data_IF_631752700974
#
_entry.id   IF_631752700974
#
_cell.length_a   1.000
_cell.length_b   1.000
_cell.length_c   1.000
_cell.angle_alpha   90.00
_cell.angle_beta   90.00
_cell.angle_gamma   90.00
#
_symmetry.space_group_name_H-M   'P 1'
#
loop_
_entity.id
_entity.type
_entity.pdbx_description
1 polymer ?
#
# COMPACT_ATOMS: atom_id res chain seq x y z
N UNK A 1 23.46 3.42 -2.56
CA UNK A 1 22.36 4.48 -2.70
C UNK A 1 21.70 4.74 -3.82
N UNK A 2 20.54 4.09 -4.59
CA UNK A 2 19.93 4.03 -5.37
C UNK A 2 18.81 5.00 -5.65
N UNK A 3 19.52 5.84 -6.63
CA UNK A 3 19.09 7.09 -7.03
C UNK A 3 18.08 7.17 -7.96
N UNK A 4 17.33 8.24 -8.43
CA UNK A 4 16.58 8.80 -9.39
C UNK A 4 17.42 8.69 -10.57
N UNK A 5 17.06 7.89 -12.05
CA UNK A 5 17.96 8.29 -13.04
C UNK A 5 17.56 9.78 -13.61
N UNK A 6 16.24 10.16 -13.50
CA UNK A 6 15.73 11.40 -14.03
C UNK A 6 15.23 11.61 -13.18
N UNK A 7 15.52 13.39 -12.37
CA UNK A 7 14.62 13.90 -11.64
C UNK A 7 14.86 15.61 -12.19
N UNK A 8 13.43 15.88 -12.86
CA UNK A 8 13.30 17.06 -13.71
C UNK A 8 13.25 18.24 -12.69
N UNK A 9 12.89 17.82 -11.44
CA UNK A 9 12.93 19.15 -10.39
C UNK A 9 14.18 19.12 -9.76
N UNK A 10 14.91 20.28 -9.92
CA UNK A 10 16.28 20.11 -9.14
C UNK A 10 16.08 20.19 -7.61
N UNK A 11 15.14 20.90 -6.77
CA UNK A 11 14.87 21.09 -5.65
C UNK A 11 13.70 20.19 -4.84
N UNK A 12 13.87 19.08 -5.85
CA UNK A 12 12.99 18.05 -5.25
C UNK A 12 13.90 17.23 -3.99
N UNK A 13 12.88 17.50 -2.54
CA UNK A 13 13.51 16.88 -1.30
C UNK A 13 13.33 15.28 -1.76
N UNK A 14 13.90 14.78 -1.19
CA UNK A 14 14.24 13.08 -1.53
C UNK A 14 14.19 12.73 -0.49
N UNK A 15 13.79 11.48 0.26
CA UNK A 15 14.15 10.23 1.20
C UNK A 15 13.92 9.36 0.77
N UNK A 16 14.85 8.22 0.87
CA UNK A 16 14.33 6.92 0.36
C UNK A 16 14.96 6.17 1.90
N UNK A 17 14.48 5.22 1.92
CA UNK A 17 14.93 4.22 2.99
C UNK A 17 15.62 3.18 2.72
N UNK A 18 16.22 2.39 3.59
CA UNK A 18 17.22 1.41 3.26
C UNK A 18 16.94 0.26 2.57
N UNK A 19 17.66 -0.80 1.99
CA UNK A 19 16.95 -1.88 1.19
C UNK A 19 15.75 -1.49 0.14
N UNK A 20 15.86 0.00 -0.03
CA UNK A 20 14.37 -0.07 -1.22
C UNK A 20 15.38 0.07 -2.49
N UNK A 21 14.49 -0.55 -3.21
CA UNK A 21 15.14 -0.84 -4.79
C UNK A 21 13.99 0.04 -5.56
N UNK A 22 14.93 0.69 -6.00
CA UNK A 22 14.46 1.53 -7.59
C UNK A 22 15.02 1.11 -8.98
N UNK A 23 13.91 0.56 -9.23
CA UNK A 23 14.11 0.18 -10.68
C UNK A 23 14.83 1.24 -11.95
N UNK A 24 14.63 0.30 -13.19
CA UNK A 24 15.39 1.37 -14.90
C UNK A 24 14.05 2.64 -14.52
N UNK A 25 14.81 3.47 -15.51
CA UNK A 25 13.94 4.72 -16.23
C UNK A 25 12.68 4.81 -15.07
N UNK A 26 13.00 5.46 -13.34
CA UNK A 26 12.02 5.63 -13.05
C UNK A 26 12.51 7.32 -12.75
N UNK A 27 11.11 8.40 -13.28
CA UNK A 27 10.91 9.43 -13.56
C UNK A 27 10.31 10.22 -12.62
N UNK A 28 11.42 11.16 -12.07
CA UNK A 28 10.41 12.31 -11.20
C UNK A 28 10.26 13.55 -11.95
N UNK A 29 9.12 13.92 -12.56
CA UNK A 29 8.44 14.71 -12.66
C UNK A 29 8.64 16.53 -12.22
N UNK A 30 8.67 16.98 -13.29
CA UNK A 30 8.52 18.39 -13.22
C UNK A 30 7.63 19.02 -11.62
N UNK A 31 6.83 18.74 -11.61
CA UNK A 31 6.00 18.25 -10.13
C UNK A 31 6.59 18.30 -8.89
N UNK A 32 7.30 17.34 -8.86
CA UNK A 32 7.81 16.78 -7.85
C UNK A 32 8.65 17.95 -7.07
N UNK A 33 8.13 17.90 -5.26
CA UNK A 33 8.42 18.96 -4.57
C UNK A 33 9.05 17.82 -3.30
N UNK A 34 8.18 16.63 -3.04
CA UNK A 34 8.62 15.93 -2.00
C UNK A 34 8.23 14.57 -1.85
N UNK A 35 9.22 13.80 -2.09
CA UNK A 35 9.45 12.24 -2.12
C UNK A 35 9.59 11.51 -1.22
N UNK A 36 8.34 10.72 -0.27
CA UNK A 36 9.31 10.04 0.98
C UNK A 36 9.21 8.44 0.66
N UNK A 37 10.35 7.59 0.82
CA UNK A 37 9.90 6.05 0.78
C UNK A 37 10.85 5.63 1.70
N UNK A 38 9.79 4.85 2.46
CA UNK A 38 9.93 4.04 3.22
C UNK A 38 10.55 2.96 3.33
N UNK A 39 11.30 1.72 4.09
CA UNK A 39 12.34 1.05 4.51
C UNK A 39 11.94 -0.40 3.46
N UNK A 40 12.44 -0.87 2.85
CA UNK A 40 12.32 -2.70 1.62
C UNK A 40 11.31 -2.50 0.66
N UNK A 41 11.61 -1.18 0.03
CA UNK A 41 10.00 -1.08 -0.70
C UNK A 41 10.71 -1.27 -2.22
N UNK A 42 10.25 -1.75 -3.12
CA UNK A 42 10.34 -2.08 -4.62
C UNK A 42 9.62 -1.43 -5.29
N UNK A 43 10.29 -0.50 -6.02
CA UNK A 43 9.63 0.37 -7.18
C UNK A 43 10.15 -0.13 -8.29
N UNK A 44 9.77 -0.61 -9.28
CA UNK A 44 9.71 -1.40 -10.64
C UNK A 44 10.94 -0.53 -11.93
N UNK A 45 10.37 -1.08 -13.14
CA UNK A 45 10.90 -0.35 -14.17
C UNK A 45 9.79 1.16 -14.74
N UNK A 46 10.47 1.91 -15.45
CA UNK A 46 9.44 2.68 -16.07
C UNK A 46 8.27 3.46 -15.32
N UNK A 47 8.62 3.60 -14.41
CA UNK A 47 7.38 4.63 -13.74
C UNK A 47 7.59 5.84 -13.75
N UNK A 48 6.77 6.45 -14.07
CA UNK A 48 6.62 7.86 -13.83
C UNK A 48 5.86 8.16 -12.97
N UNK A 49 6.34 9.17 -12.23
CA UNK A 49 5.95 9.81 -11.02
C UNK A 49 6.05 11.63 -11.14
N UNK A 50 4.89 12.39 -11.24
CA UNK A 50 4.60 13.69 -11.31
C UNK A 50 3.48 14.37 -10.31
N UNK A 51 3.88 14.48 -9.18
CA UNK A 51 2.89 14.82 -8.07
C UNK A 51 3.61 15.25 -6.85
N UNK A 52 3.38 16.72 -6.57
CA UNK A 52 3.61 17.28 -5.84
C UNK A 52 4.26 16.82 -4.05
N UNK A 53 3.67 15.85 -3.42
CA UNK A 53 3.65 15.37 -2.40
C UNK A 53 3.55 13.96 -2.86
N UNK A 54 4.75 13.46 -2.48
CA UNK A 54 4.65 11.52 -2.69
C UNK A 54 5.34 10.91 -1.06
N UNK A 55 4.07 10.39 -0.26
CA UNK A 55 4.82 9.39 0.90
C UNK A 55 4.15 8.13 0.75
N UNK A 56 5.17 7.02 0.87
CA UNK A 56 5.10 5.68 0.50
C UNK A 56 6.02 4.95 1.36
N UNK A 57 4.88 4.14 2.41
CA UNK A 57 5.03 3.43 4.03
C UNK A 57 6.07 2.29 3.58
N UNK A 58 6.51 1.46 4.42
CA UNK A 58 7.37 0.46 4.56
C UNK A 58 6.87 -0.65 3.26
N UNK A 59 7.95 -1.79 2.76
CA UNK A 59 7.65 -2.80 2.47
C UNK A 59 6.83 -2.69 0.81
N UNK A 60 6.34 -1.28 0.82
CA UNK A 60 5.68 -1.46 -0.38
C UNK A 60 6.16 -1.79 -1.76
N UNK A 61 5.10 -2.08 -2.89
CA UNK A 61 6.12 -2.75 -4.05
C UNK A 61 5.16 -1.71 -4.96
N UNK A 62 5.39 -1.37 -6.18
CA UNK A 62 5.03 -0.23 -6.69
C UNK A 62 5.76 -1.59 -7.87
N UNK A 63 4.89 -2.26 -9.25
CA UNK A 63 5.99 -2.76 -10.44
C UNK A 63 5.72 -2.12 -11.45
N UNK A 64 5.76 -2.05 -12.84
CA UNK A 64 6.50 -1.75 -13.81
C UNK A 64 5.57 -1.08 -14.72
N UNK A 65 5.75 0.43 -14.69
CA UNK A 65 4.70 1.15 -16.15
C UNK A 65 3.48 1.64 -14.83
N UNK A 66 3.77 2.01 -13.84
CA UNK A 66 2.86 2.63 -13.04
C UNK A 66 2.96 4.14 -13.19
N UNK A 67 2.16 5.00 -13.32
CA UNK A 67 1.59 6.11 -13.52
C UNK A 67 1.35 7.02 -11.94
N UNK A 68 1.58 7.69 -11.35
CA UNK A 68 1.53 8.67 -10.06
C UNK A 68 1.84 9.83 -10.34
N UNK A 69 0.15 10.72 -10.42
CA UNK A 69 0.44 12.22 -10.99
C UNK A 69 -0.44 13.18 -9.92
N UNK A 70 -0.26 14.28 -10.05
CA UNK A 70 -1.60 15.19 -9.39
C UNK A 70 -0.99 16.28 -8.20
N UNK A 71 -1.22 16.26 -6.62
CA UNK A 71 -0.83 17.52 -5.77
C UNK A 71 -0.69 16.08 -4.67
N UNK A 72 -0.89 15.46 -4.13
CA UNK A 72 -0.74 14.42 -2.97
C UNK A 72 -1.17 13.25 -3.55
N UNK A 73 -0.39 12.37 -2.94
CA UNK A 73 -0.63 10.81 -2.72
C UNK A 73 0.24 10.15 -2.04
N UNK A 74 -0.42 9.35 -0.84
CA UNK A 74 -0.09 8.76 0.01
C UNK A 74 -0.41 7.57 0.13
N UNK A 75 0.80 6.54 0.35
CA UNK A 75 0.36 4.68 0.15
C UNK A 75 1.38 4.28 1.27
N UNK A 76 0.34 3.87 2.11
CA UNK A 76 0.57 3.03 3.49
C UNK A 76 1.98 1.64 3.52
N UNK A 77 2.27 1.17 4.45
CA UNK A 77 2.41 0.24 4.64
C UNK A 77 2.55 -1.39 3.80
N UNK A 78 3.37 -2.08 3.21
CA UNK A 78 2.83 -3.40 3.05
C UNK A 78 2.20 -3.59 1.57
N UNK A 79 1.99 -2.26 0.59
CA UNK A 79 1.11 -2.27 -0.44
C UNK A 79 1.54 -3.07 -1.27
N UNK A 80 0.57 -3.57 -2.36
CA UNK A 80 0.84 -4.34 -3.56
C UNK A 80 0.37 -3.60 -4.44
N UNK A 81 1.32 -2.61 -5.23
CA UNK A 81 0.45 -1.59 -6.51
C UNK A 81 1.54 -2.28 -8.30
N UNK A 82 -0.03 -2.96 -9.07
CA UNK A 82 -0.07 -4.03 -9.75
C UNK A 82 1.13 -2.71 -11.18
N UNK A 83 1.06 -3.31 -12.17
CA UNK A 83 1.83 -3.19 -13.57
C UNK A 83 1.19 -2.48 -14.15
N UNK A 84 0.79 -1.32 -14.42
CA UNK A 84 0.46 -0.07 -15.37
C UNK A 84 -0.70 0.33 -14.59
N UNK A 85 -0.75 0.63 -13.30
CA UNK A 85 -1.50 1.38 -12.51
C UNK A 85 -1.15 2.56 -12.44
N UNK A 86 -2.36 3.31 -12.83
CA UNK A 86 -2.46 4.72 -12.79
C UNK A 86 -2.83 5.43 -11.57
N UNK A 87 -2.62 6.25 -10.87
CA UNK A 87 -2.67 7.22 -9.50
C UNK A 87 -3.06 8.25 -10.02
N UNK A 88 -4.12 9.06 -9.52
CA UNK A 88 -4.16 10.51 -10.13
C UNK A 88 -4.55 10.93 -8.70
N UNK A 89 -3.45 12.23 -8.49
CA UNK A 89 -4.63 13.13 -6.88
C UNK A 89 -4.92 14.45 -7.81
N UNK A 90 -5.16 15.08 -8.61
CA UNK A 90 -5.29 16.16 -9.43
C UNK A 90 -6.78 17.06 -8.97
N UNK A 91 -7.39 15.94 -8.44
CA UNK A 91 -8.99 16.55 -8.10
C UNK A 91 -9.30 16.60 -6.56
N UNK A 92 -8.44 15.95 -5.97
CA UNK A 92 -8.04 15.82 -4.05
C UNK A 92 -7.32 14.69 -4.21
N UNK A 93 -6.93 14.62 -2.68
CA UNK A 93 -5.66 13.90 -1.94
C UNK A 93 -6.14 12.38 -2.40
N UNK A 94 -4.97 11.24 -2.76
CA UNK A 94 -4.79 10.35 -3.05
C UNK A 94 -4.64 9.42 -1.68
N UNK A 95 -5.19 8.53 -1.28
CA UNK A 95 -4.41 7.96 0.06
C UNK A 95 -5.19 6.46 0.11
N UNK A 96 -4.13 5.83 0.23
CA UNK A 96 -3.92 4.43 0.08
C UNK A 96 -3.49 3.78 1.63
N UNK A 97 -4.31 3.09 2.27
CA UNK A 97 -4.19 2.73 3.54
C UNK A 97 -3.09 1.64 3.79
N UNK A 98 -2.84 0.83 4.82
CA UNK A 98 -2.07 -0.11 5.08
C UNK A 98 -2.35 -1.66 4.30
N UNK A 99 -1.66 -2.37 3.89
CA UNK A 99 -1.90 -3.33 3.18
C UNK A 99 -3.00 -3.29 2.08
N UNK A 100 -2.94 -2.75 1.27
CA UNK A 100 -3.38 -2.32 0.17
C UNK A 100 -3.46 -3.21 -0.79
N UNK A 101 -4.26 -4.21 -1.75
CA UNK A 101 -3.76 -4.61 -2.88
C UNK A 101 -4.65 -3.88 -4.00
N UNK A 102 -2.99 -3.79 -4.97
CA UNK A 102 -4.41 -2.95 -6.53
C UNK A 102 -3.58 -3.58 -7.59
N UNK A 103 -4.34 -3.80 -8.18
CA UNK A 103 -4.10 -5.41 -9.19
C UNK A 103 -3.72 -4.61 -10.50
N UNK A 104 -3.07 -5.11 -11.62
CA UNK A 104 -2.30 -4.63 -12.51
C UNK A 104 -3.26 -4.02 -13.53
N UNK A 105 -2.65 -2.73 -14.15
CA UNK A 105 -3.95 -2.33 -14.93
C UNK A 105 -5.23 -1.22 -14.52
N UNK A 106 -4.87 -1.56 -13.48
CA UNK A 106 -6.24 -0.62 -12.32
C UNK A 106 -6.10 0.95 -12.49
N UNK A 107 -6.96 1.52 -12.06
CA UNK A 107 -7.01 3.51 -12.59
C UNK A 107 -7.60 3.62 -11.52
N UNK A 108 -7.38 4.67 -10.66
CA UNK A 108 -7.45 5.27 -9.67
C UNK A 108 -7.72 6.46 -9.65
N UNK A 109 -9.06 7.41 -9.58
CA UNK A 109 -9.24 9.01 -10.26
C UNK A 109 -9.61 9.89 -9.48
N UNK A 110 -8.85 10.57 -8.91
CA UNK A 110 -9.65 11.85 -7.94
C UNK A 110 -10.61 13.07 -8.65
N UNK A 111 -10.65 12.66 -10.00
CA UNK A 111 -11.71 13.50 -10.73
C UNK A 111 -11.57 12.66 -12.24
N UNK A 112 -13.28 13.52 -12.48
CA UNK A 112 -13.68 13.23 -13.66
C UNK A 112 -14.27 14.50 -14.37
N UNK A 113 -13.63 14.94 -14.96
CA UNK A 113 -13.54 16.67 -16.05
C UNK A 113 -13.17 16.47 -17.14
N UNK A 114 -13.72 17.03 -17.92
CA UNK A 114 -13.03 17.53 -19.29
C UNK A 114 -14.05 18.33 -20.13
N UNK A 115 -15.50 18.21 -19.89
CA UNK A 115 -16.43 19.08 -20.97
C UNK A 115 -16.26 20.76 -21.08
N UNK A 116 -16.44 20.98 -22.04
CA UNK A 116 -16.71 22.19 -22.10
C UNK A 116 -17.99 22.63 -21.35
N UNK A 117 -17.79 23.88 -19.93
CA UNK A 117 -18.78 24.69 -19.25
C UNK A 117 -19.12 25.96 -20.28
N UNK A 118 -18.85 26.22 -21.02
CA UNK A 118 -19.23 27.32 -21.73
C UNK A 118 -20.14 26.76 -22.76
N UNK A 119 -20.60 25.70 -23.46
CA UNK A 119 -21.11 24.85 -24.22
C UNK A 119 -22.45 24.04 -23.40
N UNK A 120 -22.56 24.58 -21.65
CA UNK A 120 -23.15 23.79 -21.09
C UNK A 120 -22.89 22.21 -20.23
N UNK A 121 -21.85 21.97 -20.54
CA UNK A 121 -21.34 20.58 -19.54
C UNK A 121 -21.57 20.87 -18.11
N UNK A 122 -22.20 19.81 -17.76
CA UNK A 122 -21.95 19.83 -16.30
C UNK A 122 -21.36 18.69 -15.59
N UNK A 123 -20.78 17.76 -16.10
CA UNK A 123 -19.96 16.91 -15.73
C UNK A 123 -18.93 17.20 -15.21
N UNK A 124 -18.64 17.14 -14.23
CA UNK A 124 -17.26 17.87 -13.51
C UNK A 124 -17.49 17.06 -11.79
N UNK A 125 -17.25 16.27 -11.62
CA UNK A 125 -16.83 15.23 -10.55
C UNK A 125 -15.30 15.49 -10.04
N UNK A 126 -14.54 15.98 -9.12
CA UNK A 126 -13.47 16.08 -7.93
C UNK A 126 -13.52 16.06 -7.08
N UNK A 127 -12.34 14.96 -5.82
CA UNK A 127 -12.58 14.82 -4.42
C UNK A 127 -11.89 13.75 -4.46
N UNK A 128 -11.27 13.26 -2.81
CA UNK A 128 -10.51 12.60 -2.55
C UNK A 128 -11.00 11.11 -2.46
N UNK A 129 -9.97 10.33 -2.82
CA UNK A 129 -9.60 9.19 -3.01
C UNK A 129 -9.36 8.39 -1.78
N UNK A 130 -9.91 8.00 -1.39
CA UNK A 130 -9.46 7.40 0.12
C UNK A 130 -9.96 5.47 -0.18
N UNK A 131 -8.84 4.95 -0.23
CA UNK A 131 -8.89 3.45 0.63
C UNK A 131 -8.35 3.16 1.60
N UNK A 132 -8.94 2.64 2.20
CA UNK A 132 -8.60 2.31 3.47
C UNK A 132 -7.89 0.91 4.12
N UNK A 133 -7.07 0.40 5.46
CA UNK A 133 -6.68 -0.85 5.38
C UNK A 133 -7.10 -2.20 4.95
N UNK A 134 -6.39 -2.88 4.09
CA UNK A 134 -6.96 -4.05 3.51
C UNK A 134 -8.16 -4.28 2.41
N UNK A 135 -8.01 -2.76 2.09
CA UNK A 135 -8.85 -2.42 0.80
C UNK A 135 -7.73 -3.19 -0.39
N UNK A 136 -8.91 -4.17 -1.24
CA UNK A 136 -8.35 -5.02 -2.85
C UNK A 136 -9.09 -4.80 -3.47
N UNK A 137 -8.29 -3.96 -4.34
CA UNK A 137 -8.99 -4.06 -6.39
C UNK A 137 -8.25 -4.70 -6.64
N UNK A 138 -8.95 -5.60 -7.15
CA UNK A 138 -8.79 -6.65 -7.97
C UNK A 138 -8.18 -6.08 -9.59
N UNK A 139 -7.66 -6.55 -10.70
CA UNK A 139 -6.69 -6.17 -11.74
C UNK A 139 -7.71 -5.56 -12.84
N UNK A 140 -7.46 -4.66 -13.59
CA UNK A 140 -8.65 -3.70 -14.54
C UNK A 140 -9.64 -3.35 -13.36
N UNK A 141 -9.42 -2.79 -12.62
CA UNK A 141 -10.30 -1.74 -11.74
C UNK A 141 -10.05 -0.45 -11.68
N UNK A 142 -11.56 -0.17 -12.09
CA UNK A 142 -11.80 1.53 -11.80
C UNK A 142 -12.60 2.21 -10.99
N UNK A 143 -11.40 3.05 -10.32
CA UNK A 143 -12.25 3.85 -9.25
C UNK A 143 -12.49 5.30 -9.21
N UNK A 144 -13.37 5.88 -8.97
CA UNK A 144 -13.58 7.29 -9.33
C UNK A 144 -13.31 7.85 -7.71
N UNK A 145 -13.24 9.35 -7.86
CA UNK A 145 -13.43 9.91 -6.38
C UNK A 145 -14.38 9.24 -5.42
N UNK A 146 -14.11 7.97 -4.33
CA UNK A 146 -14.58 7.60 -3.51
C UNK A 146 -14.11 7.22 -1.98
N UNK A 147 -14.90 6.79 -1.02
CA UNK A 147 -13.81 6.12 0.26
C UNK A 147 -14.58 4.67 0.33
N UNK A 148 -13.30 3.83 0.28
CA UNK A 148 -13.44 2.24 0.26
C UNK A 148 -13.25 2.19 1.74
N UNK A 149 -13.92 1.50 2.26
CA UNK A 149 -14.05 1.22 3.75
C UNK A 149 -12.60 -0.22 3.92
N UNK A 150 -12.41 -0.41 5.13
CA UNK A 150 -11.17 -1.27 5.60
C UNK A 150 -12.25 -2.44 4.94
N UNK A 151 -10.91 -3.41 4.92
CA UNK A 151 -11.09 -4.53 3.95
C UNK A 151 -12.42 -5.03 2.94
N UNK A 152 -12.52 -3.66 2.58
CA UNK A 152 -13.68 -3.26 1.07
C UNK A 152 -12.92 -4.30 -0.23
N UNK A 153 -13.57 -5.04 -0.60
CA UNK A 153 -12.93 -5.55 -2.51
C UNK A 153 -13.76 -5.09 -3.51
N UNK A 154 -13.34 -5.10 -4.23
CA UNK A 154 -14.06 -4.45 -6.02
C UNK A 154 -13.37 -5.96 -6.78
N UNK A 155 -14.44 -6.65 -7.52
CA UNK A 155 -13.57 -7.58 -8.19
C UNK A 155 -13.49 -6.89 -9.67
N UNK A 156 -12.38 -7.95 -10.41
CA UNK A 156 -11.69 -7.97 -11.54
C UNK A 156 -12.64 -7.25 -12.62
N UNK A 157 -12.01 -6.24 -13.15
CA UNK A 157 -12.74 -5.46 -14.55
C UNK A 157 -14.02 -4.61 -13.76
N UNK A 158 -13.97 -4.10 -12.61
CA UNK A 158 -15.22 -3.45 -12.08
C UNK A 158 -15.52 -1.89 -11.95
N UNK A 159 -16.25 -1.02 -11.95
CA UNK A 159 -16.23 0.34 -12.16
C UNK A 159 -16.97 0.70 -10.98
N UNK A 160 -16.34 1.61 -9.86
CA UNK A 160 -16.30 1.70 -8.31
C UNK A 160 -16.88 3.05 -8.25
N UNK A 161 -17.97 3.84 -8.37
CA UNK A 161 -18.21 5.54 -8.21
C UNK A 161 -19.10 5.90 -7.42
N UNK A 162 -18.96 4.83 -6.20
CA UNK A 162 -19.63 5.44 -5.05
C UNK A 162 -18.71 4.50 -3.78
N UNK A 163 -18.62 4.91 -2.38
CA UNK A 163 -18.56 4.25 -1.26
C UNK A 163 -18.25 2.98 -1.05
N UNK A 164 -17.52 2.14 -0.74
CA UNK A 164 -17.65 0.83 -0.36
C UNK A 164 -17.49 0.45 1.09
N UNK A 165 -18.73 -0.10 1.33
CA UNK A 165 -18.57 -0.51 2.87
C UNK A 165 -17.31 -1.29 3.26
N UNK A 166 -17.17 -1.42 4.39
CA UNK A 166 -16.33 -2.45 5.14
C UNK A 166 -16.34 -3.53 5.31
N UNK A 167 -15.31 -4.52 4.71
CA UNK A 167 -15.93 -5.84 4.41
C UNK A 167 -16.52 -6.32 3.80
N UNK A 168 -17.08 -5.66 2.57
CA UNK A 168 -17.86 -5.82 1.80
C UNK A 168 -17.35 -5.97 0.25
N UNK A 169 -17.65 -7.38 -0.91
CA UNK A 169 -17.20 -7.02 -1.76
C UNK A 169 -18.14 -6.83 -2.80
N UNK A 170 -17.45 -5.93 -4.28
CA UNK A 170 -18.09 -5.32 -4.90
C UNK A 170 -18.02 -5.63 -6.39
N UNK A 171 -18.75 -5.42 -7.62
CA UNK A 171 -18.61 -6.32 -8.77
C UNK A 171 -19.34 -5.67 -9.31
N UNK A 172 -18.77 -5.46 -10.64
CA UNK A 172 -19.54 -4.93 -12.23
C UNK A 172 -19.16 -3.39 -12.54
N UNK A 173 -20.18 -3.05 -13.55
CA UNK A 173 -19.55 -1.64 -14.27
C UNK A 173 -21.58 -0.93 -14.35
N UNK A 174 -21.88 -0.17 -13.39
CA UNK A 174 -21.28 0.07 -12.22
C UNK A 174 -21.86 -0.95 -11.20
N UNK A 175 -20.04 -0.65 -10.19
CA UNK A 175 -19.88 -1.80 -8.98
C UNK A 175 -21.55 -1.99 -8.34
N UNK A 176 -21.63 -2.87 -7.91
CA UNK A 176 -22.57 -2.81 -7.08
C UNK A 176 -22.11 -4.16 -5.65
N UNK A 177 -22.70 -3.80 -4.36
CA UNK A 177 -22.63 -4.94 -3.45
C UNK A 177 -23.46 -6.46 -3.94
N UNK A 178 -21.97 -7.38 -4.01
CA UNK A 178 -22.25 -8.27 -3.99
C UNK A 178 -22.18 -9.64 -3.02
N UNK A 179 -21.85 -9.01 -1.67
CA UNK A 179 -21.45 -9.69 -0.43
C UNK A 179 -22.96 -10.64 0.14
N UNK A 180 -23.68 -10.30 -0.59
CA UNK A 180 -25.09 -11.50 -0.05
C UNK A 180 -24.72 -12.95 -0.70
N UNK A 181 -24.19 -12.93 -1.79
CA UNK A 181 -23.92 -13.99 -2.55
C UNK A 181 -22.57 -14.63 -2.17
N UNK A 182 -21.24 -14.12 -1.92
CA UNK A 182 -20.17 -13.89 -1.52
C UNK A 182 -19.65 -14.48 -0.33
N UNK A 183 -20.52 -13.53 -0.18
CA UNK A 183 -19.69 -13.38 1.96
C UNK A 183 -19.00 -12.26 1.96
N UNK A 184 -18.22 -12.24 2.68
CA UNK A 184 -17.11 -11.14 3.40
C UNK A 184 -15.72 -11.48 2.94
N UNK A 185 -15.57 -10.18 2.62
CA UNK A 185 -13.60 -10.83 2.02
C UNK A 185 -13.06 -11.36 3.26
N UNK A 186 -12.76 -11.00 4.56
CA UNK A 186 -12.53 -11.51 6.01
C UNK A 186 -13.55 -12.31 6.54
N UNK A 187 -13.00 -13.15 7.03
CA UNK A 187 -13.53 -14.18 8.22
C UNK A 187 -13.33 -13.71 9.16
N UNK A 188 -13.48 -13.56 10.74
CA UNK A 188 -12.95 -13.61 12.04
C UNK A 188 -12.45 -14.73 12.38
N UNK A 189 -11.15 -14.59 12.75
CA UNK A 189 -10.15 -15.16 13.27
C UNK A 189 -9.41 -15.20 14.63
N UNK A 190 -9.60 -16.61 15.11
CA UNK A 190 -9.24 -16.72 17.16
C UNK A 190 -7.73 -16.19 17.25
N UNK A 191 -7.32 -15.42 18.26
CA UNK A 191 -5.96 -15.20 18.67
C UNK A 191 -5.58 -16.33 18.67
N UNK A 192 -5.89 -17.60 19.38
CA UNK A 192 -5.25 -18.93 19.47
C UNK A 192 -4.58 -19.62 17.96
N UNK A 193 -5.89 -19.50 16.76
CA UNK A 193 -6.00 -19.44 15.60
C UNK A 193 -4.49 -18.80 14.63
N UNK A 194 -4.79 -17.42 15.15
CA UNK A 194 -3.69 -16.50 14.51
C UNK A 194 -2.14 -16.79 14.99
N UNK A 195 -2.53 -17.02 16.37
CA UNK A 195 -1.04 -17.58 17.23
C UNK A 195 -1.10 -19.16 16.36
N UNK A 196 -1.02 -19.79 16.00
CA UNK A 196 -0.67 -21.40 15.61
C UNK A 196 -0.39 -20.78 14.59
N UNK A 197 -1.16 -20.42 13.73
CA UNK A 197 -0.79 -19.65 12.00
C UNK A 197 0.42 -18.85 12.54
N UNK A 198 0.86 -18.43 12.81
CA UNK A 198 2.24 -17.56 13.41
C UNK A 198 3.08 -18.16 13.11
N UNK A 199 3.07 -19.03 14.38
CA UNK A 199 4.36 -20.15 14.98
C UNK A 199 4.43 -21.43 13.86
N UNK A 200 3.52 -21.89 12.81
CA UNK A 200 3.98 -22.61 11.63
C UNK A 200 4.96 -21.58 10.62
N UNK A 201 4.59 -20.23 10.23
CA UNK A 201 4.89 -19.09 9.48
C UNK A 201 6.67 -19.59 9.66
N UNK A 202 6.61 -19.01 11.36
CA UNK A 202 8.13 -19.08 11.51
C UNK A 202 8.83 -20.06 11.96
N UNK A 203 8.34 -21.25 11.98
CA UNK A 203 9.02 -22.77 12.12
C UNK A 203 9.37 -22.83 10.96
N UNK A 204 8.19 -23.01 9.93
CA UNK A 204 8.52 -22.75 8.41
C UNK A 204 9.54 -21.89 7.83
N UNK A 205 10.01 -20.76 7.74
CA UNK A 205 10.75 -19.78 7.83
C UNK A 205 12.59 -20.21 8.08
N UNK A 206 12.22 -20.60 9.29
CA UNK A 206 13.72 -20.89 10.35
C UNK A 206 14.01 -22.09 9.44
N UNK A 207 13.48 -23.34 9.77
CA UNK A 207 14.21 -24.29 8.40
C UNK A 207 14.78 -24.50 7.29
N UNK A 208 13.74 -23.62 6.80
CA UNK A 208 14.33 -22.97 5.38
C UNK A 208 15.52 -22.27 5.43
N UNK A 209 15.75 -21.32 6.34
CA UNK A 209 16.27 -20.43 6.50
C UNK A 209 17.93 -20.13 7.34
N UNK A 210 17.64 -21.93 8.45
CA UNK A 210 18.65 -22.01 9.34
C UNK A 210 18.74 -20.98 10.01
N UNK A 211 17.59 -19.88 10.66
CA UNK A 211 17.56 -18.61 11.77
C UNK A 211 16.84 -19.41 12.49
N UNK A 212 17.77 -18.87 14.11
CA UNK A 212 17.03 -19.16 15.20
C UNK A 212 15.90 -18.92 15.76
N UNK A 213 14.60 -19.79 15.91
CA UNK A 213 12.73 -19.05 16.09
C UNK A 213 13.00 -17.94 17.00
N UNK A 214 14.21 -17.63 17.91
CA UNK A 214 14.21 -16.89 19.09
C UNK A 214 14.28 -15.45 18.68
N UNK A 215 14.34 -15.47 17.60
CA UNK A 215 14.91 -13.81 16.59
C UNK A 215 13.83 -13.71 16.36
N UNK A 216 12.49 -13.98 16.47
CA UNK A 216 10.88 -13.59 16.24
C UNK A 216 10.21 -13.71 17.38
N UNK A 217 9.35 -12.97 18.56
CA UNK A 217 9.10 -13.20 19.48
C UNK A 217 7.11 -12.66 19.25
N UNK A 218 6.55 -13.30 19.77
CA UNK A 218 5.12 -12.94 19.67
C UNK A 218 5.14 -12.45 21.63
N UNK A 219 4.66 -10.98 21.19
CA UNK A 219 4.38 -10.19 23.04
C UNK A 219 2.93 -9.95 22.98
N UNK A 220 2.68 -9.38 24.05
CA UNK A 220 1.36 -8.89 24.47
C UNK A 220 1.80 -7.23 24.76
N UNK A 221 2.92 -6.95 24.83
CA UNK A 221 3.75 -5.52 25.22
C UNK A 221 4.91 -5.75 24.50
N UNK A 222 5.02 -4.45 23.75
CA UNK A 222 7.14 -4.55 23.47
C UNK A 222 7.71 -4.38 24.26
N UNK A 223 8.93 -4.40 24.17
CA UNK A 223 10.19 -4.26 25.32
C UNK A 223 10.95 -2.89 24.27
N UNK A 224 11.43 -1.69 24.90
CA UNK A 224 12.36 -0.91 24.47
C UNK A 224 13.35 -1.50 24.09
N UNK A 225 14.05 -2.45 25.19
CA UNK A 225 15.54 -2.97 25.03
C UNK A 225 15.50 -4.08 24.49
N UNK A 226 14.61 -4.46 23.70
CA UNK A 226 14.83 -5.99 22.62
C UNK A 226 15.79 -6.46 21.60
N UNK A 227 16.37 -6.70 21.42
CA UNK A 227 17.31 -7.23 20.53
C UNK A 227 16.94 -8.06 19.36
N UNK A 228 15.85 -8.70 19.81
CA UNK A 228 14.91 -9.51 18.12
C UNK A 228 13.84 -8.77 18.14
N UNK A 229 13.11 -8.93 16.83
CA UNK A 229 11.88 -8.52 16.22
C UNK A 229 10.89 -9.46 17.41
N UNK A 230 9.82 -8.28 17.62
CA UNK A 230 8.81 -8.77 18.59
C UNK A 230 7.10 -8.32 17.37
N UNK A 231 6.53 -9.28 17.78
CA UNK A 231 5.33 -8.95 17.22
C UNK A 231 4.13 -9.36 18.13
N UNK A 232 3.09 -8.17 17.48
CA UNK A 232 2.13 -8.18 18.66
C UNK A 232 0.74 -8.47 18.01
N UNK A 233 0.16 -9.55 17.82
CA UNK A 233 -0.69 -10.32 17.16
C UNK A 233 -2.38 -9.79 16.93
N UNK A 234 -2.59 -9.01 17.59
CA UNK A 234 -3.90 -8.17 17.85
C UNK A 234 -4.03 -7.14 16.97
N UNK A 235 -2.88 -5.97 17.14
CA UNK A 235 -2.85 -4.86 16.78
C UNK A 235 -2.13 -5.36 15.49
N UNK A 236 -1.80 -6.39 14.84
CA UNK A 236 -0.85 -6.29 13.44
C UNK A 236 0.60 -6.27 13.44
N UNK A 237 1.21 -5.49 14.68
CA UNK A 237 1.85 -4.44 14.34
C UNK A 237 3.61 -5.37 14.64
N UNK A 238 4.99 -4.57 14.44
CA UNK A 238 5.83 -5.22 14.52
C UNK A 238 6.91 -4.32 15.23
N UNK A 239 7.99 -4.64 16.45
CA UNK A 239 8.58 -4.00 16.50
C UNK A 239 10.13 -3.56 15.77
N UNK A 240 10.57 -3.02 14.58
CA UNK A 240 11.47 -3.30 13.90
C UNK A 240 13.03 -3.16 14.78
N UNK A 241 13.94 -3.79 14.28
CA UNK A 241 15.53 -3.96 14.61
C UNK A 241 15.90 -4.13 13.99
N UNK A 242 15.53 -3.92 12.47
CA UNK A 242 16.24 -3.77 11.14
C UNK A 242 17.28 -4.72 10.49
N UNK A 243 17.44 -5.84 11.79
CA UNK A 243 18.60 -6.98 10.90
C UNK A 243 18.13 -7.27 9.93
N UNK A 244 19.02 -7.94 9.00
CA UNK A 244 18.88 -9.33 7.52
C UNK A 244 17.75 -9.87 8.30
N UNK A 245 17.70 -10.49 9.00
CA UNK A 245 16.78 -11.86 9.31
C UNK A 245 15.51 -11.64 9.52
N UNK A 246 15.23 -10.24 10.15
CA UNK A 246 14.43 -9.44 9.98
C UNK A 246 13.47 -9.16 8.66
N UNK A 247 14.47 -8.68 7.99
CA UNK A 247 13.85 -8.37 6.53
C UNK A 247 13.24 -9.41 5.91
N UNK A 248 14.56 -10.22 5.97
CA UNK A 248 14.04 -11.85 5.52
C UNK A 248 12.49 -12.73 5.31
N UNK A 249 12.65 -12.22 6.78
CA UNK A 249 10.95 -13.12 7.57
C UNK A 249 10.02 -11.92 7.02
N UNK A 250 10.02 -10.62 7.17
CA UNK A 250 8.85 -9.55 6.54
C UNK A 250 8.59 -10.28 5.31
N UNK A 251 10.00 -10.30 4.36
CA UNK A 251 9.61 -10.43 3.17
C UNK A 251 9.02 -12.01 2.92
N UNK A 252 9.25 -12.62 3.38
CA UNK A 252 8.73 -14.33 3.36
C UNK A 252 7.02 -14.32 4.07
N UNK A 253 6.83 -13.42 4.69
CA UNK A 253 5.43 -13.38 5.16
C UNK A 253 4.42 -12.60 4.01
N UNK A 254 5.31 -11.42 3.47
CA UNK A 254 4.42 -10.36 2.45
C UNK A 254 2.92 -10.36 2.13
N UNK A 255 3.64 -12.06 1.26
CA UNK A 255 2.68 -12.06 0.02
C UNK A 255 1.99 -13.62 0.47
N UNK A 256 0.86 -13.34 0.99
CA UNK A 256 -0.27 -14.08 0.88
C UNK A 256 -0.16 -14.84 2.83
N UNK A 257 0.37 -14.62 3.03
CA UNK A 257 0.69 -15.14 4.60
C UNK A 257 0.18 -14.13 5.70
N UNK A 258 0.98 -13.36 6.29
CA UNK A 258 0.52 -12.04 6.81
C UNK A 258 1.57 -10.99 6.59
N UNK A 259 0.63 -9.53 6.91
CA UNK A 259 1.40 -8.43 7.22
C UNK A 259 1.29 -7.83 8.46
N UNK A 260 2.55 -7.03 8.43
CA UNK A 260 3.01 -6.50 10.14
C UNK A 260 2.99 -4.94 9.32
N UNK A 261 2.70 -4.11 10.49
CA UNK A 261 2.63 -2.99 10.64
C UNK A 261 4.01 -2.43 11.54
N UNK A 262 4.71 -1.96 11.08
CA UNK A 262 5.95 -1.32 11.92
C UNK A 262 5.54 -0.07 13.00
N UNK A 263 6.03 -0.36 14.48
CA UNK A 263 5.32 0.74 15.26
C UNK A 263 6.26 1.97 14.74
N UNK A 264 5.94 2.79 14.82
CA UNK A 264 6.60 4.14 15.18
C UNK A 264 7.88 4.16 16.67
N UNK A 265 9.13 4.33 16.21
CA UNK A 265 9.45 4.75 17.22
C UNK A 265 9.33 6.32 17.69
N UNK A 266 8.26 6.37 18.72
CA UNK A 266 8.20 7.97 19.27
C UNK A 266 9.40 8.61 19.70
N UNK A 267 9.74 9.20 18.42
CA UNK A 267 11.19 9.81 19.07
C UNK A 267 10.43 11.16 20.19
N UNK A 268 10.69 10.84 21.10
CA UNK A 268 10.44 11.80 22.63
C UNK A 268 11.53 12.67 21.71
N UNK A 269 10.78 13.77 21.05
CA UNK A 269 11.86 15.08 20.98
C UNK A 269 11.55 15.65 22.36
N UNK A 270 12.98 15.70 22.84
CA UNK A 270 13.71 16.15 24.13
C UNK A 270 14.44 17.54 23.78
#
# INVERSE_FOLDING_TARGET
>A
MHAFQDIRNPDTRIVVGERTHIGRNVVLGPRCKEVRIGYGCFLGNDIYIDVDELEIGDYTTIHHGAVIHGVRTRIGHNCWIGHYTIIDSLGGDTRLGNNVGVGAHSQLWSHMKFGDTLEGCRWNSSGPLHLDDDVWLVGHSIVGPIHAHPRAMLMTGSVATRDMASNHIYAGTPARDVSDRFGEQFEAVSLEEKTRRFEALRAEFCSNSGIAPGQFQLVDQFSDDAQVTQFHLTSRSYRPVRSEDEYRFIKFMLYEKAKWLPVSHTRTEG
#
